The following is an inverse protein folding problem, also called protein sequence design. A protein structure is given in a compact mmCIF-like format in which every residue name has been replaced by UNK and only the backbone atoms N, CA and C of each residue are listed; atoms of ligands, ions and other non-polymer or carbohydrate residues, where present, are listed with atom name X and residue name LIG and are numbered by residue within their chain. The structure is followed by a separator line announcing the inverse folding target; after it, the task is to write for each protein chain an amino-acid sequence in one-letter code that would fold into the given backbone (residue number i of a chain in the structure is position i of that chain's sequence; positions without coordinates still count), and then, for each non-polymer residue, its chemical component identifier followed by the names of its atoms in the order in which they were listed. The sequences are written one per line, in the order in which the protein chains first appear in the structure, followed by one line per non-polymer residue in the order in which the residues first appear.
data_IF_738848184562
#
_entry.id   IF_738848184562
#
_cell.length_a   1.000
_cell.length_b   1.000
_cell.length_c   1.000
_cell.angle_alpha   90.00
_cell.angle_beta   90.00
_cell.angle_gamma   90.00
#
_symmetry.space_group_name_H-M   'P 1'
#
loop_
_entity.id
_entity.type
_entity.pdbx_description
1 polymer ?
#
# COMPACT_ATOMS: atom_id res chain seq x y z
N UNK A 1 -32.63 -13.01 -10.56
CA UNK A 1 -31.65 -13.61 -9.89
C UNK A 1 -30.52 -12.42 -10.90
N UNK A 2 -30.34 -11.58 -10.32
CA UNK A 2 -29.05 -10.28 -10.87
C UNK A 2 -27.87 -10.87 -11.06
N UNK A 3 -27.14 -11.01 -12.06
CA UNK A 3 -25.85 -11.15 -12.53
C UNK A 3 -24.82 -10.56 -11.51
N UNK A 4 -23.76 -11.57 -11.40
CA UNK A 4 -22.72 -10.95 -10.59
C UNK A 4 -21.95 -9.59 -11.29
N UNK A 5 -22.35 -9.64 -12.25
CA UNK A 5 -21.92 -8.22 -13.22
C UNK A 5 -22.94 -6.88 -12.85
N UNK A 6 -23.97 -6.88 -12.75
CA UNK A 6 -25.07 -6.09 -11.76
C UNK A 6 -25.21 -5.49 -10.43
N UNK A 7 -23.68 -6.30 -9.25
CA UNK A 7 -23.50 -5.63 -8.74
C UNK A 7 -22.45 -4.99 -8.29
N UNK A 8 -21.77 -4.87 -9.75
CA UNK A 8 -20.61 -3.82 -9.75
C UNK A 8 -20.39 -2.64 -10.23
N UNK A 9 -22.02 -2.76 -10.52
CA UNK A 9 -22.50 -1.16 -11.15
C UNK A 9 -23.30 -0.40 -9.89
N UNK A 10 -22.47 1.01 -9.79
CA UNK A 10 -23.26 1.76 -8.65
C UNK A 10 -22.43 1.73 -7.23
N UNK A 11 -21.54 1.47 -6.61
CA UNK A 11 -20.97 1.88 -5.86
C UNK A 11 -20.89 3.61 -6.15
N UNK A 12 -21.48 4.36 -5.57
CA UNK A 12 -21.51 5.22 -5.74
C UNK A 12 -20.14 5.99 -4.87
N UNK A 13 -19.21 6.80 -5.98
CA UNK A 13 -17.62 6.87 -5.02
C UNK A 13 -18.31 8.20 -4.15
N UNK A 14 -17.53 7.79 -2.93
CA UNK A 14 -17.26 8.85 -1.88
C UNK A 14 -16.91 10.03 -2.45
N UNK A 15 -16.91 11.66 -1.78
CA UNK A 15 -16.87 12.56 -2.57
C UNK A 15 -16.04 13.20 -1.33
N UNK A 16 -14.81 13.96 -1.39
CA UNK A 16 -14.16 15.01 -0.84
C UNK A 16 -15.23 16.54 -0.26
N UNK A 17 -15.58 16.59 0.66
CA UNK A 17 -16.31 17.77 0.99
C UNK A 17 -15.01 18.51 1.90
N UNK A 18 -14.32 17.95 2.58
CA UNK A 18 -13.43 18.69 3.48
C UNK A 18 -11.95 18.43 3.28
N UNK A 19 -11.01 18.83 3.26
CA UNK A 19 -9.49 18.75 3.46
C UNK A 19 -9.21 19.65 4.69
N UNK A 20 -8.57 18.91 5.61
CA UNK A 20 -8.01 18.89 6.91
C UNK A 20 -6.58 19.89 6.92
N UNK A 21 -5.95 19.12 6.63
CA UNK A 21 -4.88 19.68 6.33
C UNK A 21 -3.46 18.76 5.76
N UNK A 22 -2.69 19.51 5.24
CA UNK A 22 -1.56 18.35 4.23
C UNK A 22 -0.36 17.81 5.26
N UNK A 23 -0.12 16.59 5.20
CA UNK A 23 0.60 16.10 6.24
C UNK A 23 2.14 16.92 6.35
N UNK A 24 2.79 16.87 7.16
CA UNK A 24 4.26 17.71 6.86
C UNK A 24 5.62 16.50 6.73
N UNK A 25 5.14 15.14 6.77
CA UNK A 25 5.96 13.86 6.91
C UNK A 25 5.87 12.96 5.53
N UNK A 26 6.97 12.51 5.18
CA UNK A 26 7.14 12.07 4.09
C UNK A 26 7.18 12.77 2.63
N UNK A 27 8.05 12.29 1.80
CA UNK A 27 7.65 12.92 0.78
C UNK A 27 6.87 13.67 -0.14
N UNK A 28 5.85 12.72 -0.28
CA UNK A 28 4.72 12.81 -1.10
C UNK A 28 3.64 13.79 -0.35
N UNK A 29 4.10 14.00 1.09
CA UNK A 29 3.27 15.26 1.95
C UNK A 29 1.36 14.64 1.68
N UNK A 30 0.86 13.89 1.41
CA UNK A 30 -0.04 13.46 1.54
C UNK A 30 -1.18 14.31 2.47
N UNK A 31 -2.54 14.51 1.82
CA UNK A 31 -3.80 15.45 2.61
C UNK A 31 -4.37 14.63 3.63
N UNK A 32 -5.06 15.01 4.57
CA UNK A 32 -6.05 14.34 5.14
C UNK A 32 -7.15 15.49 4.83
N UNK A 33 -8.14 14.28 4.69
CA UNK A 33 -9.58 14.63 3.54
C UNK A 33 -10.77 14.18 4.69
N UNK A 34 -12.02 14.85 4.65
CA UNK A 34 -12.92 14.08 5.26
C UNK A 34 -14.13 13.74 3.72
N UNK A 35 -14.80 12.59 3.29
CA UNK A 35 -16.16 12.86 2.64
C UNK A 35 -17.39 12.73 2.71
N UNK A 36 -18.34 12.88 2.09
CA UNK A 36 -19.64 13.32 2.02
C UNK A 36 -20.25 12.11 2.68
N UNK A 37 -20.00 10.73 3.11
CA UNK A 37 -20.08 9.79 4.12
C UNK A 37 -19.17 10.01 5.70
N UNK A 38 -19.01 10.96 6.14
CA UNK A 38 -18.15 11.18 6.91
C UNK A 38 -17.12 10.32 7.61
N UNK A 39 -16.58 9.52 6.26
CA UNK A 39 -15.10 8.91 6.64
C UNK A 39 -13.82 9.58 6.20
N UNK A 40 -12.86 9.50 7.20
CA UNK A 40 -11.54 9.90 6.99
C UNK A 40 -10.38 8.98 6.28
N UNK A 41 -9.85 9.98 5.49
CA UNK A 41 -8.44 9.08 4.11
C UNK A 41 -7.33 10.26 4.47
N UNK A 42 -6.24 9.50 4.05
CA UNK A 42 -5.29 9.61 3.51
C UNK A 42 -5.24 9.83 2.17
N UNK A 43 -4.82 11.13 1.44
CA UNK A 43 -5.21 11.25 -0.31
C UNK A 43 -4.05 11.52 -0.77
N UNK A 44 -4.08 10.19 -1.79
CA UNK A 44 -2.97 10.47 -2.75
C UNK A 44 -3.31 10.60 -4.61
N UNK A 45 -2.49 11.47 -4.93
CA UNK A 45 -3.26 11.97 -6.37
C UNK A 45 -1.71 11.75 -6.99
N UNK A 46 -2.28 12.00 -8.69
CA UNK A 46 -1.24 11.59 -9.88
C UNK A 46 -0.35 13.15 -9.83
N UNK A 47 -1.07 14.14 -9.12
CA UNK A 47 -0.10 15.34 -9.23
C UNK A 47 0.81 15.46 -8.45
N UNK A 48 0.71 14.33 -6.86
CA UNK A 48 1.64 14.10 -5.98
C UNK A 48 2.94 13.21 -6.18
N UNK A 49 2.68 12.33 -6.94
CA UNK A 49 3.68 11.03 -7.20
C UNK A 49 3.37 10.42 -9.15
N UNK A 50 4.60 10.04 -9.48
CA UNK A 50 4.42 9.40 -10.65
C UNK A 50 3.01 8.38 -10.65
N UNK A 51 2.89 8.03 -11.70
CA UNK A 51 1.57 6.46 -11.95
C UNK A 51 2.05 5.33 -11.52
N UNK A 52 3.53 5.17 -11.90
CA UNK A 52 4.25 3.84 -11.41
C UNK A 52 4.24 3.79 -9.72
N UNK A 53 4.29 4.57 -9.05
CA UNK A 53 4.43 4.78 -7.70
C UNK A 53 3.13 4.70 -7.24
N UNK A 54 1.68 5.30 -7.80
CA UNK A 54 0.46 5.57 -7.42
C UNK A 54 -0.09 3.85 -7.62
N UNK A 55 0.31 3.46 -8.85
CA UNK A 55 -0.11 1.94 -9.12
C UNK A 55 0.65 0.82 -8.26
N UNK A 56 1.98 1.09 -8.05
CA UNK A 56 2.49 0.27 -6.56
C UNK A 56 2.11 0.65 -5.25
N UNK A 57 1.40 1.77 -4.90
CA UNK A 57 0.79 1.57 -4.12
C UNK A 57 -0.63 1.31 -3.33
N UNK A 58 -1.49 1.47 -4.68
CA UNK A 58 -2.70 0.63 -4.82
C UNK A 58 -2.77 -0.82 -4.52
N UNK A 59 -1.63 -1.68 -5.74
CA UNK A 59 -1.66 -2.75 -5.72
C UNK A 59 -0.84 -3.47 -4.56
N UNK A 60 0.31 -3.09 -3.75
CA UNK A 60 0.73 -3.25 -2.61
C UNK A 60 0.00 -3.10 -1.54
N UNK A 61 -1.17 -2.31 -1.12
CA UNK A 61 -1.89 -2.08 -0.18
C UNK A 61 -2.99 -3.01 -0.51
N UNK A 62 -3.28 -3.75 -1.73
CA UNK A 62 -4.20 -5.01 -1.83
C UNK A 62 -4.22 -6.00 -1.20
N UNK A 63 -2.88 -5.93 -1.95
CA UNK A 63 -2.40 -7.32 -1.88
C UNK A 63 -1.80 -7.84 -0.30
N UNK A 64 -1.57 -6.57 0.47
CA UNK A 64 -1.09 -6.38 1.96
C UNK A 64 -2.67 -7.09 2.34
N UNK A 65 -3.60 -6.30 2.01
CA UNK A 65 -4.83 -6.49 2.63
C UNK A 65 -5.27 -8.09 2.79
N UNK A 66 -5.42 -8.53 1.04
CA UNK A 66 -5.60 -10.15 0.89
C UNK A 66 -4.95 -11.29 1.35
N UNK A 67 -3.28 -10.75 1.88
CA UNK A 67 -2.62 -12.29 2.16
C UNK A 67 -2.90 -12.19 3.85
N UNK A 68 -3.58 -10.46 4.22
CA UNK A 68 -3.74 -11.20 5.99
C UNK A 68 -3.03 -9.81 6.61
N UNK A 69 -2.13 -9.24 6.18
CA UNK A 69 -1.48 -8.06 7.08
C UNK A 69 -2.23 -6.84 7.62
N UNK A 70 -1.99 -6.57 8.96
CA UNK A 70 -2.95 -5.43 9.50
C UNK A 70 -2.56 -4.14 8.76
N UNK A 71 -3.21 -3.53 7.90
CA UNK A 71 -3.38 -2.35 7.16
C UNK A 71 -4.46 -1.47 7.11
N UNK A 72 -4.80 -0.17 6.90
CA UNK A 72 -5.48 0.57 6.69
C UNK A 72 -6.33 0.07 5.55
N UNK A 73 -7.59 0.37 5.60
CA UNK A 73 -8.28 0.25 4.27
C UNK A 73 -8.13 0.90 3.51
N UNK A 74 -8.69 0.79 1.80
CA UNK A 74 -8.14 1.27 0.93
C UNK A 74 -9.54 1.67 0.05
N UNK A 75 -9.69 3.00 -0.04
CA UNK A 75 -10.81 3.20 -1.57
C UNK A 75 -10.48 4.60 -2.52
N UNK A 76 -11.24 4.44 -3.46
CA UNK A 76 -10.79 5.79 -4.12
C UNK A 76 -12.16 6.67 -3.88
N UNK A 77 -11.71 8.01 -4.28
CA UNK A 77 -12.30 9.11 -3.96
C UNK A 77 -12.20 10.40 -5.02
N UNK A 78 -13.83 10.99 -4.73
CA UNK A 78 -14.10 11.82 -6.05
C UNK A 78 -13.48 13.08 -5.31
N UNK A 79 -12.34 14.21 -6.27
CA UNK A 79 -12.68 15.11 -5.58
C UNK A 79 -12.82 16.19 -6.85
N UNK A 80 -13.70 17.05 -6.54
CA UNK A 80 -14.62 17.88 -7.48
C UNK A 80 -14.42 19.36 -7.40
N UNK A 81 -14.05 20.27 -8.09
CA UNK A 81 -14.30 21.99 -7.95
C UNK A 81 -14.75 22.05 -6.78
N UNK A 82 -15.86 21.81 -5.89
CA UNK A 82 -16.27 22.32 -4.46
C UNK A 82 -15.53 22.18 -3.77
N UNK A 83 -15.15 20.50 -3.66
CA UNK A 83 -13.91 20.06 -2.72
C UNK A 83 -12.44 21.29 -2.55
N UNK A 84 -12.24 22.03 -3.27
CA UNK A 84 -11.17 22.52 -4.02
C UNK A 84 -11.52 24.01 -3.51
N UNK A 85 -12.42 24.77 -3.50
CA UNK A 85 -12.93 26.06 -4.30
C UNK A 85 -12.20 26.62 -2.69
N UNK A 86 -11.88 26.61 -1.56
CA UNK A 86 -11.58 27.34 -0.57
C UNK A 86 -10.15 27.05 0.13
N UNK A 87 -9.29 26.09 -1.00
CA UNK A 87 -7.73 25.46 -0.39
C UNK A 87 -7.17 26.80 -1.29
N UNK A 88 -6.02 26.80 -0.54
CA UNK A 88 -4.53 27.49 -1.16
C UNK A 88 -4.65 27.10 -2.74
N UNK A 89 -4.15 27.95 -3.68
CA UNK A 89 -3.70 27.67 -4.57
C UNK A 89 -2.41 26.55 -4.90
N UNK A 90 -1.56 26.44 -3.95
CA UNK A 90 -0.65 25.36 -3.85
C UNK A 90 -0.99 24.30 -3.30
N UNK A 91 -2.44 24.29 -2.79
CA UNK A 91 -2.55 22.85 -2.55
C UNK A 91 -3.68 22.20 -3.71
N UNK A 92 -4.30 23.02 -4.24
CA UNK A 92 -5.06 23.05 -5.43
C UNK A 92 -4.20 21.96 -6.28
N UNK A 93 -3.20 22.71 -6.93
CA UNK A 93 -2.20 22.09 -7.58
C UNK A 93 -2.00 20.65 -7.65
N UNK A 94 -2.29 20.15 -6.02
CA UNK A 94 -1.47 18.67 -6.11
C UNK A 94 -2.71 17.82 -5.55
N UNK A 95 -4.17 18.81 -5.97
CA UNK A 95 -5.42 17.90 -5.53
C UNK A 95 -6.37 18.15 -7.02
N UNK A 96 -5.96 18.06 -8.22
CA UNK A 96 -6.87 18.00 -9.42
C UNK A 96 -8.09 17.40 -9.24
N UNK A 97 -9.30 18.01 -10.28
CA UNK A 97 -10.37 17.07 -10.32
C UNK A 97 -10.26 15.79 -11.03
N UNK A 98 -11.02 14.80 -10.42
CA UNK A 98 -11.10 13.31 -10.81
C UNK A 98 -10.86 12.17 -9.34
N UNK A 99 -10.33 11.09 -9.77
CA UNK A 99 -10.17 10.25 -8.79
C UNK A 99 -8.91 10.13 -8.17
N UNK A 100 -8.58 10.28 -6.99
CA UNK A 100 -8.11 9.70 -5.64
C UNK A 100 -7.87 8.62 -5.04
N UNK A 101 -6.40 7.69 -4.94
CA UNK A 101 -6.26 7.02 -3.89
C UNK A 101 -6.37 7.43 -2.24
N UNK A 102 -7.62 6.50 -1.95
CA UNK A 102 -7.48 6.90 -0.86
C UNK A 102 -6.92 5.76 0.67
N UNK A 103 -6.34 6.21 1.42
CA UNK A 103 -6.46 4.72 2.54
C UNK A 103 -7.02 6.23 4.04
N UNK A 104 -7.12 4.78 4.67
CA UNK A 104 -8.40 5.00 5.66
C UNK A 104 -7.22 5.74 6.93
N UNK A 105 -7.95 7.16 7.23
CA UNK A 105 -7.18 7.69 8.49
C UNK A 105 -7.29 7.25 9.83
N UNK A 106 -6.65 6.60 9.96
CA UNK A 106 -6.10 6.21 11.61
C UNK A 106 -5.89 7.09 12.77
N UNK A 107 -7.03 7.16 13.26
CA UNK A 107 -7.01 8.35 14.46
C UNK A 107 -6.25 7.77 15.86
N UNK A 108 -5.15 9.25 16.15
CA UNK A 108 -4.30 8.74 17.13
C UNK A 108 -2.55 7.50 16.35
N UNK A 109 -2.85 7.39 15.22
CA UNK A 109 -1.54 6.60 14.87
C UNK A 109 -0.39 7.48 14.63
N UNK A 110 0.74 6.82 14.94
CA UNK A 110 2.01 7.78 14.62
C UNK A 110 3.26 6.46 14.09
N UNK A 111 3.88 7.04 13.41
CA UNK A 111 5.19 6.40 12.88
C UNK A 111 5.26 5.47 13.75
N UNK A 112 5.71 4.50 13.84
CA UNK A 112 6.03 3.09 14.47
C UNK A 112 7.39 3.71 15.03
N UNK A 113 8.15 3.45 16.39
CA UNK A 113 9.52 3.08 16.19
C UNK A 113 9.81 1.91 16.11
N UNK A 114 11.03 1.59 15.99
CA UNK A 114 11.53 0.53 15.70
C UNK A 114 11.33 -0.40 16.95
N UNK A 115 11.32 -0.34 18.46
CA UNK A 115 11.09 -0.69 19.48
C UNK A 115 9.67 -1.33 19.63
N UNK A 116 8.89 -0.91 19.02
CA UNK A 116 7.17 -1.10 19.26
C UNK A 116 7.07 -1.88 18.18
N UNK A 117 7.80 -2.45 16.85
CA UNK A 117 7.75 -3.19 16.07
C UNK A 117 8.20 -4.69 15.83
N UNK A 118 9.17 -3.99 16.71
CA UNK A 118 10.25 -5.64 17.24
C UNK A 118 9.85 -5.99 18.25
N UNK A 119 8.14 -5.76 18.95
CA UNK A 119 7.52 -6.41 20.32
C UNK A 119 6.53 -7.14 19.75
N UNK A 120 6.66 -8.31 20.20
CA UNK A 120 5.68 -9.45 19.89
C UNK A 120 4.36 -8.91 20.83
N UNK A 121 4.21 -8.03 21.32
CA UNK A 121 2.78 -7.85 21.57
C UNK A 121 1.69 -6.62 20.77
N UNK A 122 2.49 -6.22 20.51
CA UNK A 122 2.44 -5.35 19.27
C UNK A 122 2.14 -5.69 17.34
N UNK A 123 3.62 -6.44 17.10
CA UNK A 123 3.49 -7.40 15.96
C UNK A 123 4.36 -8.83 16.29
N UNK A 124 3.05 -10.01 16.80
CA UNK A 124 3.46 -11.10 16.79
C UNK A 124 4.14 -11.91 15.99
N UNK A 125 5.53 -12.59 16.28
CA UNK A 125 6.28 -13.09 15.64
C UNK A 125 5.73 -13.49 13.96
N UNK A 126 4.51 -14.21 14.17
CA UNK A 126 4.02 -14.85 12.77
C UNK A 126 3.68 -13.08 11.96
N UNK A 127 3.42 -12.36 12.69
CA UNK A 127 3.01 -10.95 11.57
C UNK A 127 4.37 -10.86 11.50
N UNK A 128 5.14 -10.69 11.97
CA UNK A 128 6.91 -10.53 11.74
C UNK A 128 7.44 -11.08 10.87
N UNK A 129 7.19 -12.30 10.77
CA UNK A 129 7.44 -13.85 9.99
C UNK A 129 6.30 -12.84 8.12
N UNK A 130 5.28 -12.88 8.82
CA UNK A 130 4.64 -12.08 6.92
C UNK A 130 4.61 -11.06 6.49
N UNK A 131 4.88 -9.98 7.05
CA UNK A 131 5.56 -8.96 6.92
C UNK A 131 6.60 -8.97 6.26
N UNK A 132 7.60 -9.62 6.56
CA UNK A 132 9.10 -9.77 5.69
C UNK A 132 8.73 -10.55 4.55
N UNK A 133 7.85 -11.91 4.89
CA UNK A 133 8.21 -12.75 3.71
C UNK A 133 6.78 -11.65 2.13
N UNK A 134 6.09 -10.85 2.62
CA UNK A 134 5.54 -9.76 1.35
C UNK A 134 6.04 -8.95 1.08
N UNK A 135 7.01 -8.21 2.16
CA UNK A 135 8.01 -7.35 1.48
C UNK A 135 8.89 -7.89 0.47
N UNK A 136 9.21 -9.16 1.01
CA UNK A 136 10.28 -9.85 -0.19
C UNK A 136 9.31 -10.24 -1.23
N UNK A 137 7.92 -10.91 -1.55
CA UNK A 137 7.65 -11.13 -2.52
C UNK A 137 7.14 -9.84 -3.48
N UNK A 138 6.40 -8.78 -3.08
CA UNK A 138 6.50 -7.45 -3.75
C UNK A 138 7.70 -6.96 -3.90
N UNK A 139 8.69 -7.20 -3.54
CA UNK A 139 10.02 -6.38 -3.69
C UNK A 139 10.00 -4.95 -3.35
N UNK A 140 9.43 -4.75 -2.11
CA UNK A 140 9.73 -3.32 -0.95
C UNK A 140 10.67 -3.36 0.43
N UNK A 141 11.56 -3.41 -0.61
CA UNK A 141 13.26 -2.60 0.29
C UNK A 141 13.00 -1.52 0.96
N UNK A 142 12.02 -0.77 1.12
CA UNK A 142 11.76 0.66 1.72
C UNK A 142 11.55 1.07 3.24
N UNK A 143 11.22 -0.50 3.80
CA UNK A 143 11.05 -0.58 5.28
C UNK A 143 12.05 -1.31 6.45
N UNK A 144 12.87 -0.03 6.52
CA UNK A 144 14.29 0.21 6.87
C UNK A 144 14.20 0.27 8.35
N UNK A 145 15.09 -0.32 9.22
CA UNK A 145 15.62 -0.19 10.65
C UNK A 145 17.03 0.93 10.27
N UNK A 146 16.66 2.37 10.18
CA UNK A 146 17.66 2.91 10.65
C UNK A 146 18.18 2.82 12.20
N UNK A 147 19.62 2.62 12.11
CA UNK A 147 20.12 2.35 13.79
C UNK A 147 20.40 4.20 14.05
N UNK A 148 20.13 5.24 13.21
CA UNK A 148 20.70 6.44 13.73
C UNK A 148 19.14 7.62 13.69
N UNK A 149 17.80 6.51 13.93
CA UNK A 149 16.83 7.38 13.66
C UNK A 149 16.05 7.90 12.76
N UNK A 150 16.83 7.79 11.76
CA UNK A 150 16.19 8.24 10.33
C UNK A 150 15.30 7.26 9.34
N UNK A 151 15.61 6.24 10.11
CA UNK A 151 14.61 5.17 8.88
C UNK A 151 13.89 5.14 8.39
N UNK A 152 12.92 4.87 7.36
CA UNK A 152 11.59 4.66 6.63
C UNK A 152 11.40 3.33 7.05
N UNK A 153 10.76 3.97 8.21
CA UNK A 153 10.30 2.31 8.49
C UNK A 153 8.30 2.18 7.92
N UNK A 154 7.76 2.72 7.58
CA UNK A 154 6.49 2.76 6.82
C UNK A 154 5.46 1.83 7.48
N UNK A 155 5.38 2.10 8.52
CA UNK A 155 4.44 1.47 9.44
C UNK A 155 4.20 2.34 10.59
N UNK A 156 2.66 2.38 11.24
CA UNK A 156 2.30 3.05 11.80
C UNK A 156 1.82 2.48 13.19
N UNK A 157 1.80 2.57 14.57
CA UNK A 157 1.58 2.36 15.75
C UNK A 157 0.10 3.07 16.00
N UNK A 158 -1.25 2.46 16.10
CA UNK A 158 -2.44 2.64 16.65
C UNK A 158 -1.82 2.36 18.18
N UNK A 159 -2.24 3.40 18.62
CA UNK A 159 -1.96 3.70 20.35
C UNK A 159 -3.38 3.58 20.82
N UNK A 160 -4.44 3.33 20.26
CA UNK A 160 -5.76 3.09 20.64
C UNK A 160 -5.85 1.59 20.73
N UNK A 161 -5.48 0.42 19.66
CA UNK A 161 -5.69 -0.70 19.23
C UNK A 161 -4.00 -1.45 19.88
N UNK A 162 -3.58 -0.71 20.24
CA UNK A 162 -1.88 -1.42 20.44
C UNK A 162 -1.30 -2.36 19.86
N UNK A 163 -1.40 -1.64 17.76
CA UNK A 163 -1.05 -3.14 17.34
C UNK A 163 0.28 -1.70 15.96
N UNK A 164 0.56 -2.84 15.38
CA UNK A 164 1.01 -2.02 14.15
C UNK A 164 0.74 -2.30 12.95
N UNK A 165 0.14 -1.30 11.75
CA UNK A 165 -0.44 -1.14 11.00
C UNK A 165 0.69 -0.72 10.11
N UNK A 166 0.42 -1.89 8.75
CA UNK A 166 1.53 -1.53 7.72
C UNK A 166 1.01 -0.76 6.23
N UNK A 167 1.69 0.59 6.16
CA UNK A 167 1.01 0.98 4.99
C UNK A 167 2.47 1.66 4.16
N UNK A 168 1.92 2.43 3.36
CA UNK A 168 3.11 2.99 2.14
C UNK A 168 4.14 1.71 1.31
N UNK A 169 3.38 1.23 0.28
CA UNK A 169 4.05 0.29 -0.76
C UNK A 169 4.35 0.71 -1.93
N UNK A 170 4.62 2.50 -2.27
CA UNK A 170 4.76 3.27 -3.34
C UNK A 170 6.41 2.89 -4.07
N UNK A 171 6.96 2.65 -3.43
CA UNK A 171 8.75 2.15 -4.08
C UNK A 171 8.33 0.22 -4.05
N UNK A 172 7.33 -0.19 -3.51
CA UNK A 172 7.14 -1.78 -4.66
C UNK A 172 7.57 -1.94 -5.66
N UNK A 173 7.94 -3.34 -6.10
CA UNK A 173 8.19 -3.64 -7.53
C UNK A 173 9.31 -3.48 -7.90
N UNK A 174 10.13 -2.77 -6.93
CA UNK A 174 11.47 -2.31 -7.77
C UNK A 174 12.44 -3.95 -8.25
N UNK A 175 13.35 -4.41 -8.63
CA UNK A 175 13.91 -5.15 -9.29
C UNK A 175 15.11 -5.40 -8.99
N UNK A 176 15.85 -3.95 -8.39
CA UNK A 176 17.04 -3.58 -7.50
C UNK A 176 16.61 -3.82 -5.96
N UNK A 177 15.65 -3.60 -5.38
CA UNK A 177 15.62 -3.93 -4.30
C UNK A 177 16.31 -4.61 -3.42
N UNK A 178 17.15 -3.60 -2.40
CA UNK A 178 18.33 -4.69 -1.66
C UNK A 178 17.50 -4.24 0.32
N UNK A 179 17.74 -5.56 0.69
CA UNK A 179 17.13 -5.97 1.84
C UNK A 179 17.67 -5.87 2.98
N UNK A 180 19.66 -5.61 2.70
CA UNK A 180 19.83 -5.73 3.91
C UNK A 180 19.79 -5.08 4.87
N UNK A 181 19.05 -3.45 4.42
CA UNK A 181 18.67 -2.81 5.72
C UNK A 181 17.29 -2.86 6.22
N UNK A 182 16.38 -4.03 5.64
CA UNK A 182 15.31 -4.10 6.35
C UNK A 182 15.50 -4.10 7.40
N UNK A 183 13.80 -3.78 7.94
CA UNK A 183 13.81 -3.87 9.40
C UNK A 183 13.53 -5.18 10.10
N UNK A 184 13.62 -6.16 9.28
CA UNK A 184 13.61 -7.76 9.30
C UNK A 184 14.60 -8.46 9.06
N UNK A 185 15.61 -7.88 8.59
CA UNK A 185 16.79 -8.38 7.85
C UNK A 185 17.39 -9.67 8.55
N UNK A 186 18.19 -10.90 8.13
CA UNK A 186 18.89 -11.34 9.08
C UNK A 186 19.38 -10.90 10.69
N UNK A 187 19.98 -10.26 10.21
CA UNK A 187 20.97 -9.37 11.22
C UNK A 187 19.89 -8.71 12.04
N UNK A 188 18.82 -7.77 11.81
CA UNK A 188 18.01 -7.41 12.99
C UNK A 188 16.42 -8.05 13.34
N UNK A 189 16.57 -9.21 13.52
CA UNK A 189 15.68 -10.03 13.90
C UNK A 189 16.37 -11.52 14.34
N UNK A 190 15.68 -12.19 15.18
CA UNK A 190 16.22 -13.50 16.37
C UNK A 190 14.97 -14.72 15.54
N UNK A 191 14.13 -14.62 15.30
CA UNK A 191 13.48 -15.80 14.63
C UNK A 191 13.75 -15.82 12.97
N UNK A 192 14.05 -17.46 12.55
CA UNK A 192 14.09 -17.81 11.18
C UNK A 192 12.69 -18.31 10.22
N UNK A 193 12.89 -18.09 9.04
CA UNK A 193 12.23 -18.73 8.47
C UNK A 193 12.10 -20.36 8.33
N UNK A 194 11.37 -20.80 8.51
CA UNK A 194 11.00 -22.55 8.94
C UNK A 194 10.45 -22.76 7.59
N UNK A 195 10.50 -24.17 6.97
CA UNK A 195 9.89 -24.43 5.78
C UNK A 195 8.14 -24.59 5.86
N UNK A 196 7.94 -24.86 6.85
CA UNK A 196 5.96 -24.36 7.41
C UNK A 196 5.57 -23.16 6.93
N UNK A 197 6.13 -22.07 7.62
CA UNK A 197 6.38 -20.74 7.09
C UNK A 197 6.73 -20.27 5.94
N UNK A 198 7.30 -20.72 5.09
CA UNK A 198 7.59 -20.48 3.56
C UNK A 198 6.48 -20.84 3.00
N UNK A 199 6.23 -22.21 3.03
CA UNK A 199 4.78 -22.90 2.35
C UNK A 199 3.62 -22.44 2.62
N UNK A 200 3.39 -21.93 3.55
CA UNK A 200 2.10 -21.23 4.09
C UNK A 200 2.13 -19.98 3.64
N UNK A 201 3.03 -19.29 3.51
CA UNK A 201 3.05 -17.97 2.55
C UNK A 201 2.61 -17.98 1.26
N UNK A 202 3.80 -19.67 0.77
CA UNK A 202 3.36 -19.24 -0.85
C UNK A 202 2.05 -19.96 -1.04
N UNK A 203 1.74 -20.63 -0.41
CA UNK A 203 -0.37 -21.05 -0.74
C UNK A 203 -1.01 -19.73 -0.63
N UNK A 204 -0.34 -18.90 0.10
CA UNK A 204 -1.19 -17.75 0.49
C UNK A 204 -1.01 -16.51 -0.65
N UNK A 205 -0.04 -16.32 -0.91
CA UNK A 205 0.43 -15.77 -2.14
C UNK A 205 -0.34 -16.18 -3.43
N UNK A 206 -0.11 -17.54 -4.29
CA UNK A 206 -0.50 -18.00 -4.81
C UNK A 206 -1.74 -18.02 -4.87
N UNK A 207 -2.90 -18.10 -4.00
CA UNK A 207 -4.43 -17.57 -3.86
C UNK A 207 -4.85 -16.14 -4.64
N UNK A 208 -3.86 -15.49 -3.60
CA UNK A 208 -4.05 -13.87 -3.82
C UNK A 208 -3.65 -13.59 -5.51
N UNK A 209 -2.49 -14.28 -5.97
CA UNK A 209 -2.57 -14.10 -7.40
C UNK A 209 -3.75 -14.56 -8.39
N UNK A 210 -4.57 -15.56 -7.75
CA UNK A 210 -6.14 -15.97 -8.72
C UNK A 210 -6.59 -14.61 -8.78
N UNK A 211 -6.83 -13.51 -7.83
CA UNK A 211 -7.52 -12.42 -7.72
C UNK A 211 -6.73 -10.90 -8.36
N UNK A 212 -5.98 -11.44 -8.84
CA UNK A 212 -4.69 -10.10 -9.32
C UNK A 212 -5.81 -9.12 -10.91
N UNK A 213 -6.16 -10.24 -11.26
CA UNK A 213 -6.64 -9.58 -12.56
C UNK A 213 -8.07 -8.51 -11.78
N UNK A 214 -8.97 -8.93 -10.50
CA UNK A 214 -9.90 -8.13 -10.30
C UNK A 214 -9.15 -6.65 -9.42
N UNK A 215 -8.27 -6.84 -8.95
CA UNK A 215 -7.15 -6.21 -8.51
C UNK A 215 -7.15 -5.05 -9.94
N UNK A 216 -6.10 -5.19 -10.80
CA UNK A 216 -5.95 -4.21 -12.19
C UNK A 216 -7.66 -3.66 -12.36
N UNK A 217 -9.06 -4.57 -12.30
CA UNK A 217 -9.95 -3.75 -12.95
C UNK A 217 -10.46 -3.14 -12.08
N UNK A 218 -10.05 -2.85 -10.43
CA UNK A 218 -9.78 -1.90 -9.63
C UNK A 218 -9.71 -0.35 -9.60
N UNK A 219 -8.92 -0.13 -10.52
CA UNK A 219 -8.27 1.22 -10.97
C UNK A 219 -8.84 1.80 -11.55
N UNK A 220 -8.86 3.08 -10.93
CA UNK A 220 -10.06 4.20 -12.20
C UNK A 220 -9.41 4.15 -13.39
N UNK A 221 -10.45 4.45 -14.46
CA UNK A 221 -10.14 4.18 -15.83
C UNK A 221 -9.45 5.81 -16.13
N UNK A 222 -9.77 6.94 -15.65
CA UNK A 222 -9.69 7.92 -15.36
C UNK A 222 -8.06 8.20 -15.38
N UNK A 223 -7.21 7.28 -14.55
CA UNK A 223 -5.83 7.12 -14.13
C UNK A 223 -5.39 6.64 -15.65
N UNK A 224 -6.04 6.18 -17.15
CA UNK A 224 -5.57 5.41 -18.09
C UNK A 224 -5.72 6.35 -18.89
N UNK A 225 -5.89 7.96 -19.22
CA UNK A 225 -6.11 8.80 -20.31
C UNK A 225 -5.27 9.18 -21.03
N UNK A 226 -5.49 8.60 -22.41
CA UNK A 226 -4.24 8.70 -23.51
C UNK A 226 -3.60 7.44 -23.97
N UNK A 227 -3.63 6.99 -24.90
CA UNK A 227 -3.18 6.15 -25.46
C UNK A 227 -1.64 5.61 -25.10
N UNK A 228 -0.79 6.62 -25.12
CA UNK A 228 0.49 6.25 -24.46
C UNK A 228 0.94 5.96 -23.24
N UNK A 229 0.02 6.84 -22.42
CA UNK A 229 -0.55 6.82 -20.88
C UNK A 229 -0.82 5.36 -20.59
N UNK A 230 -1.87 4.55 -20.96
CA UNK A 230 -2.35 3.25 -21.20
C UNK A 230 -1.51 2.33 -21.52
N UNK A 231 -0.76 2.42 -22.86
CA UNK A 231 0.29 1.78 -22.81
C UNK A 231 1.43 1.29 -21.84
N UNK A 232 1.90 2.46 -20.74
CA UNK A 232 2.70 2.22 -20.12
C UNK A 232 2.63 1.87 -18.55
N UNK A 233 1.09 2.11 -19.02
CA UNK A 233 0.38 1.38 -17.54
C UNK A 233 -0.06 -0.44 -17.28
N UNK A 234 -0.26 -0.30 -18.90
CA UNK A 234 -0.83 -1.96 -18.99
C UNK A 234 0.95 -2.92 -18.60
N UNK A 235 1.90 -1.97 -19.48
CA UNK A 235 3.28 -3.00 -19.73
C UNK A 235 4.45 -2.98 -17.94
N UNK A 236 3.57 -1.89 -17.60
CA UNK A 236 3.52 -1.89 -15.95
C UNK A 236 3.03 -2.55 -15.27
N UNK A 237 2.04 -2.87 -15.24
CA UNK A 237 1.15 -3.97 -14.47
C UNK A 237 1.35 -5.72 -14.80
N UNK A 238 1.86 -6.04 -16.19
CA UNK A 238 2.51 -7.31 -16.85
C UNK A 238 3.39 -7.66 -15.90
N UNK A 239 4.43 -6.39 -15.78
CA UNK A 239 5.98 -6.28 -15.21
C UNK A 239 5.72 -7.12 -13.73
N UNK A 240 4.28 -6.48 -13.17
CA UNK A 240 4.16 -6.41 -12.22
C UNK A 240 3.33 -7.36 -11.35
N UNK A 241 2.65 -8.22 -12.25
CA UNK A 241 2.16 -9.78 -12.79
C UNK A 241 3.50 -10.77 -12.99
N UNK A 242 4.63 -10.26 -13.59
CA UNK A 242 5.53 -11.29 -13.83
C UNK A 242 6.04 -11.34 -12.61
N UNK A 243 6.77 -10.05 -12.09
CA UNK A 243 7.58 -9.92 -10.43
C UNK A 243 6.59 -11.17 -9.27
N UNK A 244 4.97 -10.74 -9.34
CA UNK A 244 4.53 -11.42 -8.44
C UNK A 244 4.61 -13.12 -8.66
N UNK A 245 4.85 -13.76 -9.91
CA UNK A 245 4.37 -15.23 -9.91
C UNK A 245 5.86 -15.76 -10.19
N UNK A 246 7.24 -14.47 -9.73
CA UNK A 246 7.89 -15.45 -9.21
C UNK A 246 8.24 -16.80 -8.23
N UNK A 247 7.10 -16.10 -7.27
CA UNK A 247 6.41 -17.08 -5.99
C UNK A 247 6.60 -18.69 -6.45
N UNK A 248 5.72 -18.68 -7.71
CA UNK A 248 5.80 -20.56 -8.28
C UNK A 248 6.76 -20.83 -8.17
N UNK A 249 8.08 -20.05 -8.39
CA UNK A 249 9.37 -20.91 -8.75
C UNK A 249 9.71 -21.94 -8.25
N UNK A 250 9.91 -22.71 -8.35
CA UNK A 250 10.82 -24.13 -7.27
C UNK A 250 11.92 -23.28 -6.33
N UNK A 251 12.52 -22.61 -7.22
CA UNK A 251 14.16 -22.29 -6.08
C UNK A 251 13.90 -20.52 -5.64
N UNK A 252 12.67 -19.97 -5.54
CA UNK A 252 11.99 -18.67 -4.84
C UNK A 252 12.84 -18.43 -4.04
N UNK A 253 12.80 -19.31 -2.93
CA UNK A 253 13.33 -19.37 -1.03
C UNK A 253 14.52 -19.36 -1.36
N UNK A 254 15.61 -19.78 -1.97
CA UNK A 254 16.68 -20.30 -2.27
C UNK A 254 17.90 -19.09 -1.23
N UNK A 255 17.29 -17.83 -1.76
CA UNK A 255 18.20 -16.98 -1.64
C UNK A 255 17.49 -15.89 -0.18
N UNK A 256 16.54 -16.69 0.42
CA UNK A 256 15.63 -15.97 1.64
C UNK A 256 16.02 -16.72 2.51
N UNK A 257 16.08 -16.23 3.54
CA UNK A 257 16.73 -16.61 4.73
C UNK A 257 15.77 -16.41 5.88
#
# INVERSE_FOLDING_TARGET
MATVEEVLLDKIMDKIIFIRERMEMGITRPFICQTDKENWFIIKTLSMMPISQLLAEVIGSTLAHEIGLPCPSIDFVEITPESTQYVSPEWRQDLPNGIAFASSFVVNAKIAKTVQVKNPAFLSEPEQKLLYMFDRWILNSDRTASQVGTGNINLLFDEQQQKILVIDHNLAFDERADFSEHIFSPQNREWRLDWVDKQTFTDKAIDTLKKFDHIYHSIPDDWFVGDEIFHKIDQQINRIKALLNRITQENYWDNIE
#
